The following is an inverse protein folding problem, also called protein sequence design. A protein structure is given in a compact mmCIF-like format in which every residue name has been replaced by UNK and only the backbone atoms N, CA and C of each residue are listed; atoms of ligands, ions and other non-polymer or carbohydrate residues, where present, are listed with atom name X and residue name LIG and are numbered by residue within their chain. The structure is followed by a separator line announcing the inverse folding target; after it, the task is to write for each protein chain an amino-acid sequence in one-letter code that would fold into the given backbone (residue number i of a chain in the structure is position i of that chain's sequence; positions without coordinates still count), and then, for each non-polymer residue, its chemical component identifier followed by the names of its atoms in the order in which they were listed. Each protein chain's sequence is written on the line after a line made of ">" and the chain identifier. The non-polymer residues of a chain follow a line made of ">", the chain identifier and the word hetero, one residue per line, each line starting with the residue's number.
data_IF_157997555621
#
_entry.id   IF_157997555621
#
_cell.length_a   1.000
_cell.length_b   1.000
_cell.length_c   1.000
_cell.angle_alpha   90.00
_cell.angle_beta   90.00
_cell.angle_gamma   90.00
#
_symmetry.space_group_name_H-M   'P 1'
#
loop_
_entity.id
_entity.type
_entity.pdbx_description
1 polymer ?
#
# COMPACT_ATOMS: atom_id res chain seq x y z
N UNK A 1 -26.03 0.19 2.58
CA UNK A 1 -25.07 -0.36 2.49
C UNK A 1 -24.36 -1.55 3.54
N UNK A 2 -23.69 -2.55 3.01
CA UNK A 2 -23.35 -3.53 3.94
C UNK A 2 -22.34 -3.32 4.99
N UNK A 3 -22.36 -3.34 6.36
CA UNK A 3 -22.08 -2.84 7.57
C UNK A 3 -20.03 -3.52 6.88
N UNK A 4 -19.24 -3.28 6.77
CA UNK A 4 -17.96 -3.65 6.40
C UNK A 4 -16.79 -3.64 8.30
N UNK A 5 -16.70 -4.67 8.59
CA UNK A 5 -16.47 -4.91 9.78
C UNK A 5 -14.41 -5.27 9.12
N UNK A 6 -14.02 -4.53 9.29
CA UNK A 6 -12.09 -4.88 8.94
C UNK A 6 -11.46 -6.03 10.37
N UNK A 7 -12.43 -5.84 11.32
CA UNK A 7 -11.81 -6.83 12.13
C UNK A 7 -12.64 -8.87 12.19
N UNK A 8 -13.65 -8.80 11.40
CA UNK A 8 -15.04 -9.63 10.83
C UNK A 8 -13.55 -10.25 9.10
N UNK A 9 -13.57 -9.49 8.94
CA UNK A 9 -12.43 -9.68 7.17
C UNK A 9 -11.35 -9.44 7.30
N UNK A 10 -10.72 -9.25 8.81
CA UNK A 10 -8.91 -9.76 8.99
C UNK A 10 -8.68 -11.14 8.72
N UNK A 11 -9.33 -12.38 8.30
CA UNK A 11 -8.66 -13.10 7.99
C UNK A 11 -8.02 -13.10 6.42
N UNK A 12 -9.64 -12.49 5.30
CA UNK A 12 -8.87 -12.73 4.20
C UNK A 12 -8.45 -11.83 3.45
N UNK A 13 -8.56 -10.33 4.33
CA UNK A 13 -7.32 -9.32 3.98
C UNK A 13 -6.14 -10.24 4.19
N UNK A 14 -5.98 -10.66 5.46
CA UNK A 14 -4.05 -11.19 5.92
C UNK A 14 -4.02 -12.51 4.61
N UNK A 15 -4.93 -13.15 4.25
CA UNK A 15 -4.61 -14.15 3.69
C UNK A 15 -4.27 -13.55 2.26
N UNK A 16 -5.12 -12.58 2.07
CA UNK A 16 -4.70 -12.09 0.34
C UNK A 16 -3.34 -11.37 0.54
N UNK A 17 -3.02 -10.67 1.90
CA UNK A 17 -1.30 -9.69 1.71
C UNK A 17 -0.20 -11.01 1.36
N UNK A 18 -0.54 -11.54 2.20
CA UNK A 18 0.41 -13.05 2.66
C UNK A 18 0.75 -13.31 1.48
N UNK A 19 -0.03 -13.64 0.41
CA UNK A 19 -0.09 -14.36 -1.26
C UNK A 19 0.66 -13.34 -1.67
N UNK A 20 0.42 -11.89 -1.36
CA UNK A 20 1.10 -10.67 -2.30
C UNK A 20 2.71 -10.51 -2.00
N UNK A 21 2.53 -10.66 -0.34
CA UNK A 21 3.91 -10.93 0.29
C UNK A 21 4.84 -11.60 -1.03
N UNK A 22 4.41 -12.58 -1.09
CA UNK A 22 4.82 -13.91 -1.87
C UNK A 22 4.83 -13.46 -3.62
N UNK A 23 4.46 -12.24 -3.92
CA UNK A 23 4.84 -11.74 -5.46
C UNK A 23 5.65 -10.42 -5.29
N UNK A 24 6.56 -9.90 -4.33
CA UNK A 24 7.50 -8.78 -3.67
C UNK A 24 8.21 -9.47 -4.55
N UNK A 25 9.41 -8.32 -4.81
CA UNK A 25 11.10 -9.06 -5.55
C UNK A 25 11.74 -9.59 -4.72
N UNK A 26 11.30 -8.92 -3.29
CA UNK A 26 12.83 -9.44 -2.10
C UNK A 26 14.21 -9.01 -2.25
N UNK A 27 14.14 -8.01 -3.20
CA UNK A 27 15.64 -7.76 -3.45
C UNK A 27 16.04 -6.43 -2.41
N UNK A 28 15.14 -5.56 -1.83
CA UNK A 28 15.57 -4.23 -1.48
C UNK A 28 14.57 -3.87 -0.52
N UNK A 29 14.37 -3.93 0.75
CA UNK A 29 13.40 -4.00 1.79
C UNK A 29 12.84 -2.62 1.33
N UNK A 30 13.01 -1.60 1.70
CA UNK A 30 12.52 -0.39 1.44
C UNK A 30 11.80 -0.04 0.03
N UNK A 31 12.54 -1.11 -1.20
CA UNK A 31 11.25 -0.94 -2.41
C UNK A 31 10.49 -1.25 -2.49
N UNK A 32 10.46 -2.85 -1.75
CA UNK A 32 9.39 -3.70 -1.41
C UNK A 32 8.21 -2.97 -0.33
N UNK A 33 8.29 -2.70 0.56
CA UNK A 33 7.89 -1.59 1.82
C UNK A 33 7.37 -0.40 0.84
N UNK A 34 8.00 0.37 -0.24
CA UNK A 34 7.62 1.79 -1.12
C UNK A 34 6.56 0.85 -2.01
N UNK A 35 6.59 -0.51 -2.66
CA UNK A 35 6.13 -0.73 -3.70
C UNK A 35 4.64 -1.23 -2.67
N UNK A 36 4.39 -1.73 -1.75
CA UNK A 36 3.53 -2.06 -1.41
C UNK A 36 2.65 -1.19 -0.90
N UNK A 37 3.19 0.09 -0.45
CA UNK A 37 2.07 1.15 -0.23
C UNK A 37 1.93 1.91 -0.92
N UNK A 38 2.74 2.06 -1.81
CA UNK A 38 2.25 2.45 -3.21
C UNK A 38 1.20 2.12 -4.02
N UNK A 39 1.31 0.62 -3.95
CA UNK A 39 -0.28 0.33 -4.28
C UNK A 39 -1.46 0.43 -3.58
N UNK A 40 -1.12 0.48 -2.44
CA UNK A 40 -2.23 0.57 -1.40
C UNK A 40 -2.76 2.19 -2.14
N UNK A 41 -2.01 3.02 -2.26
CA UNK A 41 -2.62 4.43 -2.40
C UNK A 41 -3.28 4.68 -3.72
N UNK A 42 -2.51 3.50 -4.63
CA UNK A 42 -3.30 3.28 -5.86
C UNK A 42 -4.48 2.82 -5.92
N UNK A 43 -4.81 1.50 -5.14
CA UNK A 43 -6.21 1.04 -5.06
C UNK A 43 -7.13 1.85 -4.88
N UNK A 44 -6.62 3.20 -3.96
CA UNK A 44 -7.76 3.93 -2.96
C UNK A 44 -7.91 4.97 -4.36
N UNK A 45 -6.83 5.50 -4.97
CA UNK A 45 -7.05 6.26 -5.82
C UNK A 45 -8.29 5.95 -6.86
N UNK A 46 -8.11 4.98 -7.41
CA UNK A 46 -8.83 4.02 -8.65
C UNK A 46 -10.30 3.85 -7.41
N UNK A 47 -10.46 3.33 -6.55
CA UNK A 47 -11.76 3.58 -5.73
C UNK A 47 -12.60 4.86 -5.78
N UNK A 48 -11.82 5.49 -5.80
CA UNK A 48 -12.49 7.26 -6.06
C UNK A 48 -13.22 7.46 -7.25
N UNK A 49 -13.05 6.63 -8.28
CA UNK A 49 -13.94 6.37 -9.19
C UNK A 49 -13.45 7.83 -10.46
N UNK A 50 -12.35 8.13 -9.87
CA UNK A 50 -12.30 9.67 -10.53
C UNK A 50 -11.85 9.21 -12.63
N UNK A 51 -12.16 10.04 -13.18
CA UNK A 51 -11.79 9.92 -14.92
C UNK A 51 -10.17 10.42 -14.90
N UNK A 52 -9.14 9.98 -15.03
CA UNK A 52 -7.82 9.88 -15.12
C UNK A 52 -7.79 10.14 -16.68
N UNK A 53 -7.80 9.71 -17.57
CA UNK A 53 -7.98 9.30 -18.89
C UNK A 53 -7.46 10.93 -19.81
N UNK A 54 -7.45 11.50 -19.20
CA UNK A 54 -6.89 12.91 -20.07
C UNK A 54 -5.33 13.50 -19.41
N UNK A 55 -5.25 12.93 -17.94
CA UNK A 55 -3.60 13.02 -17.57
C UNK A 55 -2.81 12.42 -18.48
N UNK A 56 -1.27 12.54 -17.75
CA UNK A 56 -0.67 12.20 -18.11
C UNK A 56 0.29 10.79 -17.10
N UNK A 57 0.34 9.76 -17.14
CA UNK A 57 0.74 8.63 -16.17
C UNK A 57 2.19 9.52 -15.27
N UNK A 58 2.10 9.22 -14.14
CA UNK A 58 3.05 10.37 -13.17
C UNK A 58 2.48 11.72 -13.02
N UNK A 59 2.06 12.52 -13.24
CA UNK A 59 1.23 13.46 -13.02
C UNK A 59 0.79 13.47 -11.50
N UNK A 60 1.12 14.34 -11.01
CA UNK A 60 0.19 14.41 -9.69
C UNK A 60 -1.10 15.09 -9.91
N UNK A 61 -2.36 14.44 -9.10
CA UNK A 61 -4.04 14.73 -9.06
C UNK A 61 -3.97 15.18 -7.47
N UNK A 62 -5.27 15.44 -6.73
CA UNK A 62 -5.85 16.40 -6.13
C UNK A 62 -7.12 15.65 -6.00
N UNK A 63 -7.41 14.65 -5.45
CA UNK A 63 -8.42 14.16 -5.54
C UNK A 63 -9.30 14.25 -3.90
N UNK A 64 -10.47 14.97 -3.54
CA UNK A 64 -11.15 15.11 -2.40
C UNK A 64 -11.12 13.86 -1.39
N UNK A 65 -11.75 12.98 -1.81
CA UNK A 65 -12.46 11.30 -1.65
C UNK A 65 -11.09 10.57 -1.06
N UNK A 66 -9.72 10.95 -1.59
CA UNK A 66 -8.63 10.13 -0.77
C UNK A 66 -8.22 10.66 0.76
N UNK A 67 -8.77 11.98 0.46
CA UNK A 67 -8.10 12.07 1.78
C UNK A 67 -8.85 11.35 2.76
N UNK A 68 -10.45 11.54 3.04
CA UNK A 68 -10.89 10.69 4.16
C UNK A 68 -10.80 9.14 4.10
N UNK A 69 -10.61 8.27 2.86
CA UNK A 69 -10.39 7.10 2.80
C UNK A 69 -9.04 7.19 3.53
N UNK A 70 -8.31 8.05 3.13
CA UNK A 70 -6.44 8.16 3.27
C UNK A 70 -6.40 8.03 4.73
N UNK A 71 -7.62 9.00 5.92
CA UNK A 71 -7.47 8.62 7.04
C UNK A 71 -7.91 7.21 7.69
N UNK A 72 -9.06 6.58 6.93
CA UNK A 72 -9.33 5.35 7.27
C UNK A 72 -8.23 4.30 7.28
N UNK A 73 -7.15 4.15 6.35
CA UNK A 73 -6.27 3.56 5.86
C UNK A 73 -4.97 3.88 6.86
N UNK A 74 -4.67 4.88 7.19
CA UNK A 74 -3.70 5.48 7.94
C UNK A 74 -4.15 4.94 9.95
N UNK A 75 -5.44 5.11 9.96
CA UNK A 75 -5.34 4.58 10.95
C UNK A 75 -5.19 2.83 11.55
N UNK A 76 -6.03 2.30 10.21
CA UNK A 76 -5.55 0.38 10.06
C UNK A 76 -3.92 0.44 10.34
N UNK A 77 -3.05 1.18 9.02
CA UNK A 77 -1.67 0.83 9.88
C UNK A 77 -1.37 1.51 11.03
N UNK A 78 -1.48 2.35 11.69
CA UNK A 78 -0.91 2.29 13.03
C UNK A 78 -1.64 1.56 13.79
N UNK A 79 -2.79 0.91 13.71
CA UNK A 79 -3.55 -0.36 14.33
C UNK A 79 -2.36 -1.38 14.06
N UNK A 80 -2.20 -1.48 13.23
CA UNK A 80 -1.58 -2.95 12.91
C UNK A 80 0.08 -2.70 13.70
N UNK A 81 0.90 -1.72 13.32
CA UNK A 81 1.65 -1.39 13.96
C UNK A 81 2.18 -1.56 15.46
N UNK A 82 0.57 -1.18 16.21
CA UNK A 82 0.57 -1.69 17.53
C UNK A 82 0.14 -2.77 17.65
N UNK A 83 -0.31 -3.88 16.83
CA UNK A 83 -0.35 -4.89 16.90
C UNK A 83 0.51 -6.69 16.84
N UNK A 84 1.77 -5.62 15.82
CA UNK A 84 2.84 -6.44 15.41
C UNK A 84 4.33 -5.54 16.80
N UNK A 85 3.57 -5.09 17.64
CA UNK A 85 5.07 -5.01 18.53
C UNK A 85 5.55 -3.08 17.85
N UNK A 86 5.55 -2.71 17.28
CA UNK A 86 6.40 -1.55 16.44
C UNK A 86 5.23 -0.05 17.83
N UNK A 87 6.23 1.16 17.94
CA UNK A 87 5.14 1.71 18.49
C UNK A 87 4.57 2.50 17.88
N UNK A 88 3.06 2.65 17.79
CA UNK A 88 1.95 3.62 16.49
C UNK A 88 1.81 4.68 16.86
N UNK A 89 3.10 5.35 17.87
CA UNK A 89 3.34 6.74 17.75
C UNK A 89 3.95 7.72 16.96
N UNK A 90 4.97 7.44 16.60
CA UNK A 90 6.34 7.66 15.96
C UNK A 90 6.41 6.94 15.03
N UNK A 91 7.14 8.00 13.86
CA UNK A 91 7.85 7.72 12.65
C UNK A 91 7.10 8.03 11.71
N UNK A 92 5.55 7.93 11.56
CA UNK A 92 5.04 8.44 10.28
C UNK A 92 5.13 9.48 9.64
N UNK A 93 5.47 10.60 10.07
CA UNK A 93 5.80 11.79 9.32
C UNK A 93 7.20 12.06 9.12
N UNK A 94 8.06 11.78 9.31
CA UNK A 94 9.96 11.72 9.38
C UNK A 94 10.26 11.60 8.23
N UNK A 95 10.82 11.90 7.66
CA UNK A 95 11.35 12.14 6.04
C UNK A 95 12.58 10.85 6.07
N UNK A 96 12.11 10.58 5.07
CA UNK A 96 12.99 9.20 4.93
C UNK A 96 13.88 9.59 4.53
N UNK A 97 15.19 9.05 4.98
CA UNK A 97 16.72 8.93 4.46
C UNK A 97 17.20 9.00 3.20
N UNK A 98 17.92 9.55 2.60
CA UNK A 98 18.66 9.29 1.21
C UNK A 98 18.51 8.03 0.95
N UNK A 99 19.74 7.31 1.97
CA UNK A 99 19.98 5.78 1.91
C UNK A 99 19.25 4.61 2.17
N UNK A 100 17.67 5.36 2.35
CA UNK A 100 16.94 4.49 2.52
C UNK A 100 15.77 4.73 1.46
N UNK A 101 15.80 5.25 0.46
CA UNK A 101 14.96 5.45 -0.83
C UNK A 101 14.65 4.33 -1.45
N UNK A 102 13.80 4.32 -1.98
CA UNK A 102 13.66 2.84 -2.79
C UNK A 102 14.37 3.00 -4.42
N UNK A 103 14.30 1.91 -4.96
CA UNK A 103 15.46 2.21 -5.78
C UNK A 103 14.69 2.37 -7.49
N UNK A 104 13.11 2.54 -7.07
CA UNK A 104 12.02 3.05 -8.35
C UNK A 104 11.13 3.88 -7.61
N UNK A 105 11.03 4.45 -8.66
CA UNK A 105 9.84 5.60 -8.89
C UNK A 105 8.60 4.65 -8.36
N UNK A 106 7.77 5.78 -7.83
CA UNK A 106 6.10 5.65 -7.70
C UNK A 106 5.34 4.97 -8.65
N UNK A 107 5.88 5.32 -9.81
CA UNK A 107 5.31 5.26 -10.92
C UNK A 107 5.29 4.01 -11.55
N UNK A 108 6.75 3.76 -11.48
CA UNK A 108 7.43 2.04 -12.07
C UNK A 108 6.82 1.12 -10.89
N UNK A 109 7.07 1.44 -9.58
CA UNK A 109 6.12 0.68 -8.99
C UNK A 109 4.99 0.53 -8.76
N UNK A 110 4.15 1.12 -8.81
CA UNK A 110 2.70 0.61 -9.17
C UNK A 110 2.62 -0.19 -10.38
N UNK A 111 3.19 0.25 -11.39
CA UNK A 111 3.09 -0.48 -12.77
C UNK A 111 3.81 -1.66 -12.46
N UNK A 112 4.59 -2.08 -11.85
CA UNK A 112 5.21 -3.67 -12.00
C UNK A 112 4.13 -4.08 -10.96
N UNK A 113 4.15 -3.49 -9.99
CA UNK A 113 3.06 -4.54 -9.25
C UNK A 113 2.05 -4.59 -8.87
N UNK A 114 1.47 -3.55 -9.62
CA UNK A 114 -0.42 -4.17 -10.00
C UNK A 114 -1.02 -4.86 -10.09
N UNK A 115 -0.57 -5.50 -11.35
CA UNK A 115 -1.20 -6.84 -12.09
C UNK A 115 -0.83 -7.97 -10.41
N UNK A 116 0.43 -8.38 -10.12
CA UNK A 116 0.71 -9.21 -9.13
C UNK A 116 -0.02 -8.99 -8.03
N UNK A 117 -0.37 -7.39 -7.57
CA UNK A 117 -1.25 -7.80 -6.55
C UNK A 117 -2.72 -8.20 -6.73
N UNK A 118 -3.38 -7.31 -8.18
CA UNK A 118 -4.82 -8.14 -8.20
C UNK A 118 -4.70 -9.39 -8.67
N UNK A 119 -4.11 -9.79 -8.93
CA UNK A 119 -4.04 -11.67 -8.92
C UNK A 119 -3.79 -12.47 -7.84
N UNK A 120 -2.83 -11.48 -6.74
CA UNK A 120 -2.97 -12.45 -5.22
C UNK A 120 -4.55 -11.90 -4.65
N UNK A 121 -5.19 -10.99 -4.96
CA UNK A 121 -6.14 -10.74 -4.30
C UNK A 121 -7.37 -11.58 -5.05
N UNK A 122 -7.70 -12.16 -6.28
CA UNK A 122 -8.17 -12.88 -6.99
C UNK A 122 -8.41 -14.25 -6.39
N UNK A 123 -6.97 -14.81 -5.99
CA UNK A 123 -6.32 -15.93 -5.63
C UNK A 123 -7.11 -15.69 -4.13
N UNK A 124 -7.11 -14.91 -3.35
CA UNK A 124 -7.76 -15.01 -2.32
C UNK A 124 -9.17 -14.92 -1.90
N UNK A 125 -9.79 -14.48 -3.18
CA UNK A 125 -11.13 -14.17 -3.34
C UNK A 125 -11.68 -13.07 -2.70
N UNK A 126 -10.28 -11.88 -1.81
CA UNK A 126 -10.69 -10.68 -1.44
C UNK A 126 -11.65 -10.06 -2.19
N UNK A 127 -12.70 -9.43 -1.53
CA UNK A 127 -13.68 -8.31 -1.69
C UNK A 127 -12.94 -7.10 -2.33
N UNK A 128 -13.71 -6.23 -3.26
CA UNK A 128 -12.49 -4.92 -4.00
C UNK A 128 -12.19 -3.95 -2.78
N UNK A 129 -13.21 -3.66 -2.14
CA UNK A 129 -13.07 -2.46 -0.88
C UNK A 129 -12.01 -2.92 -0.02
N UNK A 130 -11.87 -4.18 0.11
CA UNK A 130 -10.47 -4.80 0.88
C UNK A 130 -9.17 -4.09 0.02
N UNK A 131 -9.08 -4.09 -1.18
CA UNK A 131 -7.97 -4.28 -1.95
C UNK A 131 -6.71 -2.65 -1.24
N UNK A 132 -6.69 -1.64 -0.65
CA UNK A 132 -6.08 -0.49 -0.28
C UNK A 132 -5.49 -1.64 1.21
N UNK A 133 -6.38 -1.92 2.09
CA UNK A 133 -6.02 -2.55 3.47
C UNK A 133 -5.32 -3.92 3.16
N UNK A 134 -5.57 -4.29 1.87
CA UNK A 134 -4.46 -5.84 1.49
C UNK A 134 -3.03 -5.23 1.39
N UNK A 135 -3.20 -4.06 0.07
CA UNK A 135 -1.58 -3.95 -0.06
C UNK A 135 -0.91 -3.16 1.54
N UNK A 136 -1.80 -2.09 1.99
CA UNK A 136 -1.13 -1.62 3.17
C UNK A 136 -0.43 -2.87 4.34
N UNK A 137 -1.34 -3.58 4.49
CA UNK A 137 -0.74 -4.96 5.65
C UNK A 137 0.37 -5.88 5.21
N UNK A 138 0.52 -6.02 3.60
CA UNK A 138 1.84 -6.58 3.21
C UNK A 138 2.82 -5.32 3.58
N UNK A 139 2.71 -4.15 3.25
CA UNK A 139 3.76 -3.22 3.42
C UNK A 139 4.35 -2.65 5.37
N UNK A 140 3.21 -3.60 5.65
CA UNK A 140 3.32 -3.39 7.13
C UNK A 140 3.88 -4.68 7.76
N UNK A 141 3.76 -5.41 7.46
CA UNK A 141 4.39 -7.22 7.77
C UNK A 141 6.28 -6.93 7.35
N UNK A 142 6.65 -6.08 6.46
CA UNK A 142 7.61 -5.92 5.98
C UNK A 142 8.36 -4.85 6.75
N UNK A 143 7.53 -3.87 6.99
CA UNK A 143 8.16 -3.04 8.05
C UNK A 143 8.29 -4.01 9.10
N UNK A 144 7.30 -4.83 10.18
CA UNK A 144 7.79 -5.64 10.99
C UNK A 144 8.95 -6.56 10.96
N UNK A 145 8.76 -7.36 10.12
CA UNK A 145 10.06 -8.47 9.48
C UNK A 145 11.38 -8.14 9.85
N UNK A 146 11.28 -6.59 9.20
CA UNK A 146 12.80 -5.68 9.08
C UNK A 146 12.77 -5.30 10.30
N UNK A 147 12.10 -5.02 11.05
CA UNK A 147 12.64 -4.50 12.67
C UNK A 147 13.08 -5.65 13.28
N UNK A 148 11.83 -6.59 13.69
CA UNK A 148 12.23 -8.08 14.09
C UNK A 148 13.66 -8.62 13.73
N UNK A 149 14.04 -8.57 12.59
CA UNK A 149 15.23 -9.21 12.00
C UNK A 149 16.18 -8.13 12.03
N UNK A 150 16.72 -7.00 12.67
CA UNK A 150 17.16 -5.58 12.62
C UNK A 150 17.94 -5.12 11.31
N UNK A 151 16.84 -5.34 10.29
CA UNK A 151 17.53 -4.95 8.86
C UNK A 151 17.43 -3.26 8.73
N UNK A 152 16.47 -2.79 9.49
CA UNK A 152 15.54 -1.97 9.36
C UNK A 152 15.34 -0.93 10.56
N UNK A 153 15.56 0.39 10.59
CA UNK A 153 14.88 0.50 11.35
C UNK A 153 13.14 0.97 11.59
N UNK A 154 12.59 0.46 12.41
CA UNK A 154 10.89 0.64 11.94
C UNK A 154 10.59 1.86 12.17
N UNK A 155 10.55 2.97 12.57
CA UNK A 155 10.69 4.62 12.63
C UNK A 155 10.76 4.81 10.80
N UNK A 156 11.92 4.15 10.23
CA UNK A 156 12.00 4.51 8.48
C UNK A 156 11.39 3.90 7.81
N UNK A 157 10.57 2.56 7.84
CA UNK A 157 9.75 1.80 7.16
C UNK A 157 8.48 2.39 7.74
N UNK A 158 8.19 2.89 8.89
CA UNK A 158 6.72 3.21 8.72
C UNK A 158 6.89 4.57 8.34
N UNK A 159 7.52 5.33 8.23
CA UNK A 159 7.55 6.75 7.25
C UNK A 159 7.83 6.50 5.56
N UNK A 160 8.37 5.20 5.06
CA UNK A 160 8.66 4.71 3.71
C UNK A 160 7.14 4.52 3.26
N UNK A 161 6.22 3.50 4.51
CA UNK A 161 5.13 3.30 4.14
C UNK A 161 3.87 3.99 4.03
N UNK A 162 4.23 5.24 5.25
CA UNK A 162 2.80 6.32 5.00
C UNK A 162 3.33 7.38 3.86
N UNK A 163 4.55 7.41 3.12
CA UNK A 163 5.20 8.30 2.26
C UNK A 163 4.70 7.75 1.21
N UNK A 164 4.79 6.48 1.00
CA UNK A 164 4.40 5.81 -0.13
C UNK A 164 2.76 5.83 -0.46
N UNK A 165 2.01 5.60 0.30
CA UNK A 165 0.67 5.67 0.15
C UNK A 165 0.34 6.66 -0.43
N UNK A 166 0.72 7.92 0.74
CA UNK A 166 0.56 8.99 -0.13
C UNK A 166 1.01 9.73 -1.27
N UNK A 167 1.77 8.88 -1.83
CA UNK A 167 2.74 9.17 -3.24
C UNK A 167 1.30 8.56 -3.96
N UNK A 168 1.11 6.87 -3.84
CA UNK A 168 0.25 6.24 -5.08
C UNK A 168 -0.64 6.73 -5.18
N UNK A 169 -1.31 7.73 -3.42
CA UNK A 169 -2.89 8.36 -3.76
C UNK A 169 -3.08 9.32 -4.79
N UNK A 170 -1.96 10.09 -4.96
CA UNK A 170 -1.77 11.31 -5.70
C UNK A 170 -1.28 11.23 -7.26
N UNK A 171 -1.09 10.36 -7.73
CA UNK A 171 0.29 9.80 -8.97
C UNK A 171 -0.87 9.02 -9.86
N UNK A 172 -0.79 9.68 -10.84
CA UNK A 172 -1.94 9.51 -12.04
C UNK A 172 -1.11 7.52 -12.39
N UNK A 173 -1.89 6.94 -12.25
CA UNK A 173 -1.16 5.58 -12.83
C UNK A 173 -1.16 5.20 -14.24
N UNK A 174 -0.52 4.71 -14.48
CA UNK A 174 -0.83 3.66 -15.95
C UNK A 174 -2.24 3.07 -16.36
N UNK A 175 -2.79 3.45 -17.21
CA UNK A 175 -4.45 2.53 -17.65
C UNK A 175 -4.13 0.94 -17.16
N UNK A 176 -4.98 0.63 -16.74
CA UNK A 176 -5.14 -1.09 -16.61
C UNK A 176 -4.94 -1.68 -17.58
N UNK A 177 -4.08 -2.77 -17.73
CA UNK A 177 -4.43 -3.07 -19.17
C UNK A 177 -5.57 -3.73 -19.04
N UNK A 178 -6.16 -3.81 -19.98
CA UNK A 178 -7.49 -4.55 -20.60
C UNK A 178 -7.39 -5.88 -20.79
N UNK A 179 -7.85 -6.31 -19.51
CA UNK A 179 -8.30 -7.74 -19.19
C UNK A 179 -8.10 -8.46 -17.75
N UNK A 180 -8.09 -7.33 -16.55
CA UNK A 180 -8.19 -7.41 -15.35
C UNK A 180 -9.10 -6.38 -15.23
N UNK A 181 -10.26 -6.56 -14.44
CA UNK A 181 -11.33 -5.95 -13.71
C UNK A 181 -11.03 -5.52 -12.44
N UNK A 182 -10.90 -4.40 -11.90
CA UNK A 182 -10.99 -3.46 -10.73
C UNK A 182 -12.03 -4.11 -9.81
#
# INVERSE_FOLDING_TARGET
>A
MPSFSIQEDYPSINAAANIFLGKLPGKHIETDIAGAASVAGLMLLRAAGVDLSSLEPGSTVLVDWVNDSGIELSNFMVQVAANTGLDPRTGWTEPVPADHQPQMSVLELTRALETPFLAACEEAASLPEWKPYIAALAAMKIVSAGATSKFLDPEIGKALAMTYVVAGSKTVPWPVLSGVSA
#
